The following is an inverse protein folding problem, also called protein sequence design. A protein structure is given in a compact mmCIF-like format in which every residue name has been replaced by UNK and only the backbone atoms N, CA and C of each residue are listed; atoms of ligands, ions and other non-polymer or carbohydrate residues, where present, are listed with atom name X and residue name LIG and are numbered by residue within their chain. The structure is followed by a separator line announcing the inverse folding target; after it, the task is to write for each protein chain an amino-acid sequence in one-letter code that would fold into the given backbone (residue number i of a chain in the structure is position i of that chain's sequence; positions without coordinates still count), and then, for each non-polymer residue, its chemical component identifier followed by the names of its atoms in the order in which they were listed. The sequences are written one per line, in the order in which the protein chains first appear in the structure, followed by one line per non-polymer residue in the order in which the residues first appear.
data_IF_860349211673
#
_entry.id   IF_860349211673
#
_cell.length_a   1.000
_cell.length_b   1.000
_cell.length_c   1.000
_cell.angle_alpha   90.00
_cell.angle_beta   90.00
_cell.angle_gamma   90.00
#
_symmetry.space_group_name_H-M   'P 1'
#
loop_
_entity.id
_entity.type
_entity.pdbx_description
1 polymer ?
#
# COMPACT_ATOMS: atom_id res chain seq x y z
N UNK A 1 25.08 -15.49 -0.39
CA UNK A 1 25.73 -15.99 -1.74
C UNK A 1 27.17 -17.16 -1.23
N UNK A 2 28.04 -16.29 -0.69
CA UNK A 2 29.78 -17.38 -0.68
C UNK A 2 28.80 -18.26 0.38
N UNK A 3 28.25 -18.30 1.63
CA UNK A 3 27.74 -19.61 2.25
C UNK A 3 26.73 -20.42 1.14
N UNK A 4 26.16 -19.73 0.12
CA UNK A 4 25.39 -20.61 -0.46
C UNK A 4 23.71 -20.55 -0.05
N UNK A 5 23.16 -19.46 0.71
CA UNK A 5 21.83 -19.06 1.29
C UNK A 5 21.32 -17.95 0.75
N UNK A 6 20.88 -18.41 -0.67
CA UNK A 6 20.37 -17.37 -1.74
C UNK A 6 18.83 -17.83 -2.03
N UNK A 7 18.41 -18.82 -1.15
CA UNK A 7 16.98 -18.72 -1.49
C UNK A 7 16.08 -18.29 -1.52
N UNK A 8 15.43 -16.87 -1.08
CA UNK A 8 14.77 -15.75 -1.08
C UNK A 8 15.11 -15.09 -2.29
N UNK A 9 16.55 -14.67 -2.86
CA UNK A 9 16.63 -13.91 -3.92
C UNK A 9 16.21 -14.80 -4.97
N UNK A 10 16.60 -15.79 -4.86
CA UNK A 10 16.12 -16.95 -6.22
C UNK A 10 14.69 -16.87 -6.17
N UNK A 11 13.86 -16.93 -5.17
CA UNK A 11 12.15 -17.01 -5.17
C UNK A 11 11.97 -15.40 -5.68
N UNK A 12 12.75 -14.32 -5.04
CA UNK A 12 12.36 -13.39 -5.74
C UNK A 12 12.72 -13.39 -7.48
N UNK A 13 14.03 -13.55 -7.98
CA UNK A 13 13.95 -13.90 -8.88
C UNK A 13 13.24 -14.58 -9.75
N UNK A 14 13.04 -15.49 -9.61
CA UNK A 14 11.64 -16.17 -10.14
C UNK A 14 10.26 -15.98 -10.45
N UNK A 15 9.84 -15.02 -9.67
CA UNK A 15 8.70 -14.47 -9.41
C UNK A 15 8.30 -13.02 -10.36
N UNK A 16 9.48 -12.29 -10.17
CA UNK A 16 10.10 -11.36 -10.88
C UNK A 16 9.94 -12.15 -12.47
N UNK A 17 10.53 -12.91 -12.82
CA UNK A 17 10.54 -13.54 -14.16
C UNK A 17 9.24 -14.21 -14.88
N UNK A 18 8.92 -14.62 -13.91
CA UNK A 18 7.28 -14.96 -14.17
C UNK A 18 6.03 -14.45 -14.79
N UNK A 19 6.51 -12.67 -14.29
CA UNK A 19 5.71 -11.98 -14.55
C UNK A 19 5.73 -11.21 -16.30
N UNK A 20 6.95 -11.65 -16.74
CA UNK A 20 7.50 -11.01 -17.97
C UNK A 20 8.04 -9.95 -17.67
N UNK A 21 9.26 -9.65 -16.24
CA UNK A 21 10.23 -8.73 -16.39
C UNK A 21 11.34 -9.02 -16.45
N UNK A 22 12.64 -8.47 -16.46
CA UNK A 22 13.73 -8.77 -16.41
C UNK A 22 14.74 -8.36 -14.95
N UNK A 23 14.84 -9.21 -13.92
CA UNK A 23 15.51 -9.36 -13.09
C UNK A 23 16.76 -9.32 -13.05
N UNK A 24 17.35 -7.94 -12.66
CA UNK A 24 18.96 -8.25 -12.66
C UNK A 24 19.73 -8.80 -10.90
N UNK A 25 20.33 -9.49 -10.19
CA UNK A 25 20.76 -9.38 -9.18
C UNK A 25 21.94 -9.04 -8.99
N UNK A 26 22.13 -7.71 -8.03
CA UNK A 26 23.66 -7.50 -7.62
C UNK A 26 23.44 -7.58 -6.34
N UNK A 27 24.84 -7.95 -5.45
CA UNK A 27 25.25 -7.80 -4.29
C UNK A 27 26.30 -6.97 -4.39
N UNK A 28 26.66 -6.16 -3.08
CA UNK A 28 27.40 -5.70 -2.59
C UNK A 28 27.65 -5.73 -1.20
N UNK A 29 28.63 -5.37 -0.43
CA UNK A 29 29.12 -4.83 0.92
C UNK A 29 29.38 -3.17 1.34
N UNK A 30 29.42 -3.20 2.55
CA UNK A 30 29.58 -1.83 3.37
C UNK A 30 31.02 -1.37 2.49
N UNK A 31 31.87 -2.37 2.71
CA UNK A 31 33.09 -1.93 1.87
C UNK A 31 33.38 -2.95 1.06
N UNK A 32 34.53 -3.01 0.13
CA UNK A 32 35.08 -3.72 -1.10
C UNK A 32 35.73 -5.07 -0.10
N UNK A 33 35.39 -6.16 -0.30
CA UNK A 33 36.50 -7.25 0.21
C UNK A 33 37.64 -8.08 -1.01
N UNK A 34 38.67 -7.44 -1.11
CA UNK A 34 39.43 -7.48 -2.63
C UNK A 34 39.53 -9.04 -2.46
N UNK A 35 40.06 -9.57 -1.14
CA UNK A 35 40.80 -11.42 -0.79
C UNK A 35 39.45 -12.44 -1.29
N UNK A 36 37.99 -11.98 -1.61
CA UNK A 36 37.21 -12.61 -1.79
C UNK A 36 36.39 -12.24 -3.08
N UNK A 37 37.59 -11.05 -4.18
CA UNK A 37 36.48 -10.19 -4.87
C UNK A 37 35.18 -9.99 -4.96
N UNK A 38 34.53 -9.33 -3.15
CA UNK A 38 33.55 -8.64 -3.33
C UNK A 38 33.40 -7.17 -3.38
N UNK A 39 33.10 -6.59 -4.76
CA UNK A 39 32.74 -5.14 -4.81
C UNK A 39 32.19 -4.58 -3.58
N UNK A 40 32.40 -2.96 -3.40
CA UNK A 40 31.30 -2.59 -2.27
C UNK A 40 29.87 -2.07 -3.37
N UNK A 41 28.71 -1.28 -2.67
CA UNK A 41 27.87 -1.55 -3.34
C UNK A 41 27.95 -0.61 -4.46
N UNK A 42 28.94 0.29 -4.54
CA UNK A 42 29.15 1.49 -6.12
C UNK A 42 29.98 0.92 -7.17
N UNK A 43 30.68 -0.35 -6.89
CA UNK A 43 31.47 -0.88 -7.71
C UNK A 43 30.81 -1.96 -8.07
N UNK A 44 29.75 -2.57 -7.76
CA UNK A 44 29.01 -3.64 -8.27
C UNK A 44 27.81 -3.27 -9.45
N UNK A 45 27.14 -1.69 -8.90
CA UNK A 45 26.67 -1.11 -9.89
C UNK A 45 27.47 -0.14 -11.06
N UNK A 46 28.37 0.11 -11.21
CA UNK A 46 29.00 0.41 -12.21
C UNK A 46 29.62 -0.74 -12.64
N UNK A 47 30.13 -1.78 -12.28
CA UNK A 47 30.30 -3.09 -13.12
C UNK A 47 29.08 -3.77 -14.23
N UNK A 48 27.75 -3.61 -13.36
CA UNK A 48 26.92 -4.38 -14.25
C UNK A 48 25.99 -2.86 -15.01
N UNK A 49 26.42 -1.73 -14.89
CA UNK A 49 25.29 -0.65 -15.58
C UNK A 49 26.49 -0.12 -16.53
N UNK A 50 27.50 -0.18 -16.02
CA UNK A 50 28.77 1.02 -16.84
C UNK A 50 28.56 2.85 -17.37
N UNK A 51 27.61 3.00 -16.09
CA UNK A 51 27.63 4.43 -16.29
C UNK A 51 26.52 4.89 -15.25
N UNK A 52 26.68 5.96 -15.17
CA UNK A 52 26.21 7.19 -14.32
C UNK A 52 24.29 6.93 -13.91
N UNK A 53 24.15 5.92 -14.67
CA UNK A 53 22.41 6.17 -14.90
C UNK A 53 21.75 4.85 -15.14
N UNK A 54 21.74 4.04 -14.22
CA UNK A 54 21.22 2.80 -14.45
C UNK A 54 19.71 2.36 -15.25
N UNK A 55 19.13 1.31 -16.09
CA UNK A 55 18.59 1.69 -17.19
C UNK A 55 17.23 0.21 -16.21
N UNK A 56 17.27 0.93 -15.17
CA UNK A 56 16.27 0.15 -14.06
C UNK A 56 14.55 0.79 -13.22
N UNK A 57 13.51 0.43 -13.61
CA UNK A 57 12.66 1.17 -12.87
C UNK A 57 12.25 1.21 -11.69
N UNK A 58 12.77 0.14 -11.22
CA UNK A 58 12.65 -0.39 -9.68
C UNK A 58 13.48 -0.87 -9.07
N UNK A 59 13.83 -0.49 -7.72
CA UNK A 59 15.20 -1.31 -7.34
C UNK A 59 14.37 -2.19 -6.16
N UNK A 60 14.54 -3.23 -5.84
CA UNK A 60 14.37 -4.32 -4.75
C UNK A 60 15.21 -4.33 -3.71
N UNK A 61 15.19 -3.38 -2.54
CA UNK A 61 16.40 -3.82 -1.40
C UNK A 61 16.33 -4.98 -0.33
N UNK A 62 17.02 -5.83 -0.29
CA UNK A 62 17.14 -6.35 0.71
C UNK A 62 18.15 -6.58 2.03
N UNK A 63 18.63 -5.49 1.92
CA UNK A 63 19.91 -5.16 2.85
C UNK A 63 19.28 -4.23 4.10
N UNK A 64 19.62 -4.82 5.30
CA UNK A 64 19.53 -4.09 6.47
C UNK A 64 20.32 -3.21 6.45
N UNK A 65 20.13 -1.91 7.48
CA UNK A 65 20.56 -0.50 7.92
C UNK A 65 20.22 0.35 6.78
N UNK A 66 20.62 1.57 6.85
CA UNK A 66 20.60 2.54 5.98
C UNK A 66 21.28 2.70 4.95
N UNK A 67 21.55 3.25 3.93
CA UNK A 67 22.51 3.36 3.03
C UNK A 67 23.18 4.25 3.48
N UNK A 68 23.00 5.17 4.33
CA UNK A 68 23.87 6.06 4.78
C UNK A 68 25.46 5.33 5.25
N UNK A 69 24.94 4.05 5.90
CA UNK A 69 25.96 3.71 6.93
C UNK A 69 26.86 2.91 6.16
N UNK A 70 26.64 2.65 4.53
CA UNK A 70 27.67 2.59 3.51
C UNK A 70 28.14 3.73 2.99
N UNK A 71 28.34 4.57 3.51
CA UNK A 71 28.90 5.95 3.27
C UNK A 71 27.70 6.87 2.50
N UNK A 72 27.95 8.38 2.57
CA UNK A 72 26.99 9.58 2.56
C UNK A 72 27.20 9.32 0.69
N UNK A 73 27.92 9.11 -0.06
CA UNK A 73 27.99 8.86 -1.31
C UNK A 73 27.18 8.06 -1.83
N UNK A 74 27.11 6.61 -1.14
CA UNK A 74 25.72 5.62 -1.48
C UNK A 74 24.97 6.21 -1.72
N UNK A 75 23.88 7.41 -0.89
CA UNK A 75 22.69 7.95 -1.03
C UNK A 75 22.51 8.92 -2.00
N UNK A 76 23.20 9.56 -2.17
CA UNK A 76 23.25 10.44 -3.23
C UNK A 76 23.74 10.15 -4.34
N UNK A 77 24.25 8.80 -4.39
CA UNK A 77 24.01 8.12 -6.24
C UNK A 77 22.48 7.28 -6.33
N UNK A 78 22.19 6.62 -5.14
CA UNK A 78 20.81 6.37 -5.27
C UNK A 78 19.93 7.06 -5.51
N UNK A 79 20.24 8.71 -5.08
CA UNK A 79 19.18 9.73 -5.43
C UNK A 79 19.02 10.04 -6.75
N UNK A 80 19.93 9.97 -7.41
CA UNK A 80 20.91 10.46 -9.10
C UNK A 80 19.80 9.52 -9.87
N UNK A 81 19.53 8.63 -9.58
CA UNK A 81 19.20 7.14 -10.18
C UNK A 81 17.63 7.53 -10.02
N UNK A 82 17.10 8.22 -9.70
CA UNK A 82 15.35 8.75 -9.79
C UNK A 82 14.61 7.60 -9.82
N UNK A 83 14.61 6.16 -8.82
CA UNK A 83 13.47 5.45 -9.21
C UNK A 83 13.36 4.56 -7.48
N UNK A 84 12.38 4.02 -7.65
CA UNK A 84 11.22 3.78 -6.11
C UNK A 84 12.12 2.70 -5.76
N UNK A 85 12.82 2.38 -4.62
CA UNK A 85 13.43 1.80 -3.92
C UNK A 85 12.58 0.90 -3.01
N UNK A 86 12.11 -0.15 -2.97
CA UNK A 86 11.13 -1.08 -2.04
C UNK A 86 11.76 -1.92 -1.10
N UNK A 87 11.81 -1.54 0.14
CA UNK A 87 12.36 -2.89 0.95
C UNK A 87 11.62 -4.13 0.95
N UNK A 88 12.49 -5.14 0.66
CA UNK A 88 12.28 -5.98 0.76
C UNK A 88 12.82 -7.58 2.24
N UNK A 89 12.14 -7.44 3.25
CA UNK A 89 13.48 -7.26 4.43
C UNK A 89 13.25 -9.08 4.98
N UNK A 90 14.48 -9.39 5.58
CA UNK A 90 14.22 -10.86 6.20
C UNK A 90 14.10 -10.73 7.72
N UNK A 91 13.92 -11.44 8.46
CA UNK A 91 13.80 -11.10 9.86
C UNK A 91 14.43 -12.62 10.88
N UNK A 92 14.79 -11.97 12.05
CA UNK A 92 15.28 -13.27 13.11
C UNK A 92 14.71 -14.32 13.45
N UNK A 93 12.99 -14.59 13.36
CA UNK A 93 12.30 -15.93 13.85
C UNK A 93 12.17 -16.46 11.89
N UNK A 94 11.44 -17.66 13.02
CA UNK A 94 10.97 -18.48 11.85
C UNK A 94 9.61 -17.74 11.64
N UNK A 95 9.26 -18.58 10.20
CA UNK A 95 7.96 -18.39 9.34
C UNK A 95 6.81 -18.45 10.80
N UNK A 96 6.66 -19.66 11.42
CA UNK A 96 5.19 -20.18 12.31
C UNK A 96 5.13 -19.22 12.99
N UNK A 97 6.28 -18.79 14.11
CA UNK A 97 6.61 -17.56 15.12
C UNK A 97 5.89 -16.15 14.72
N UNK A 98 7.18 -16.03 13.54
CA UNK A 98 5.68 -14.75 12.69
C UNK A 98 4.29 -14.27 12.58
N UNK A 99 4.02 -15.70 11.77
CA UNK A 99 2.55 -16.02 11.88
C UNK A 99 1.61 -15.93 13.14
N UNK A 100 2.31 -16.67 13.82
CA UNK A 100 1.46 -16.74 15.41
C UNK A 100 1.70 -14.66 16.34
N UNK A 101 2.70 -14.52 15.93
CA UNK A 101 3.08 -13.07 16.62
C UNK A 101 2.17 -11.89 16.26
N UNK A 102 1.48 -11.29 17.18
CA UNK A 102 0.33 -10.30 16.96
C UNK A 102 1.17 -9.07 17.10
N UNK A 103 2.49 -8.72 17.19
CA UNK A 103 3.10 -8.17 17.08
C UNK A 103 3.93 -7.93 15.94
N UNK A 104 4.38 -9.14 14.92
CA UNK A 104 5.06 -9.24 13.81
C UNK A 104 6.25 -9.38 14.12
N UNK A 105 7.20 -8.47 13.79
CA UNK A 105 8.50 -8.09 13.85
C UNK A 105 8.83 -8.01 15.26
N UNK A 106 10.59 -8.50 15.07
CA UNK A 106 11.35 -7.82 16.53
C UNK A 106 11.63 -6.51 16.28
N UNK A 107 11.88 -5.76 17.64
CA UNK A 107 11.96 -4.58 17.45
C UNK A 107 13.19 -4.15 17.07
N UNK A 108 14.24 -5.16 17.05
CA UNK A 108 15.25 -5.54 16.40
C UNK A 108 15.30 -5.50 14.79
N UNK A 109 14.44 -6.23 14.37
CA UNK A 109 14.01 -6.20 12.65
C UNK A 109 13.35 -5.03 12.19
N UNK A 110 12.35 -4.42 13.38
CA UNK A 110 11.94 -2.60 12.90
C UNK A 110 12.66 -2.03 13.18
N UNK A 111 13.56 -1.96 13.60
CA UNK A 111 15.12 -1.06 13.80
C UNK A 111 16.08 -0.91 12.36
N UNK A 112 16.25 -2.52 12.16
CA UNK A 112 17.48 -2.57 11.03
C UNK A 112 16.85 -2.71 9.78
N UNK A 113 15.65 -3.33 9.75
CA UNK A 113 15.18 -3.15 8.51
C UNK A 113 14.05 -2.47 7.79
N UNK A 114 13.30 -1.79 8.74
CA UNK A 114 11.95 -0.71 8.81
C UNK A 114 12.40 0.79 8.60
N UNK A 115 12.56 1.24 9.75
CA UNK A 115 13.07 2.67 10.31
C UNK A 115 14.12 3.15 9.93
N UNK A 116 15.68 2.27 9.68
CA UNK A 116 16.78 2.65 9.13
C UNK A 116 16.64 2.93 7.66
N UNK A 117 16.10 2.10 6.51
CA UNK A 117 15.94 2.38 5.56
C UNK A 117 14.56 3.12 4.66
N UNK A 118 13.90 3.56 5.69
CA UNK A 118 12.93 4.49 5.78
C UNK A 118 13.27 5.97 5.73
N UNK A 119 14.37 6.02 6.47
CA UNK A 119 14.92 7.57 6.61
C UNK A 119 16.00 7.93 5.14
N UNK A 120 16.36 6.68 4.52
CA UNK A 120 17.00 6.78 3.11
C UNK A 120 15.64 7.48 2.19
N UNK A 121 14.33 7.45 2.41
CA UNK A 121 13.59 7.35 1.51
C UNK A 121 12.82 6.01 0.75
N UNK A 122 13.42 4.91 1.31
CA UNK A 122 13.00 3.62 1.00
C UNK A 122 11.47 3.07 1.30
N UNK A 123 10.81 2.67 0.35
CA UNK A 123 9.57 2.51 0.31
C UNK A 123 9.39 1.17 1.00
N UNK A 124 8.47 0.99 1.67
CA UNK A 124 8.23 -0.39 2.50
C UNK A 124 7.31 -1.44 1.76
N UNK A 125 7.92 -2.80 1.68
CA UNK A 125 7.53 -3.89 1.12
C UNK A 125 7.06 -4.49 1.42
N UNK A 126 7.57 -4.96 2.39
CA UNK A 126 7.49 -6.47 3.53
C UNK A 126 8.10 -7.00 3.73
N UNK A 127 7.93 -8.38 4.53
CA UNK A 127 8.45 -9.71 4.55
C UNK A 127 8.74 -10.67 3.52
N UNK A 128 10.61 -10.94 3.33
CA UNK A 128 10.41 -11.64 2.02
C UNK A 128 10.87 -12.87 2.65
N UNK A 129 11.87 -13.27 3.95
CA UNK A 129 12.28 -14.27 4.33
C UNK A 129 12.19 -14.05 5.73
N UNK A 130 12.12 -15.54 6.39
CA UNK A 130 12.26 -15.83 8.23
C UNK A 130 13.47 -16.55 7.92
N UNK A 131 14.30 -15.92 9.20
CA UNK A 131 15.29 -17.23 9.36
C UNK A 131 14.75 -18.64 9.94
N UNK A 132 16.13 -19.41 9.97
CA UNK A 132 15.52 -20.61 10.27
C UNK A 132 17.26 -21.64 10.04
N UNK A 133 17.05 -23.21 10.88
CA UNK A 133 18.13 -23.98 10.60
C UNK A 133 18.07 -24.53 9.49
N UNK A 134 19.07 -25.03 8.85
CA UNK A 134 19.47 -26.05 7.83
C UNK A 134 19.53 -27.24 8.76
N UNK A 135 19.71 -28.65 7.68
CA UNK A 135 20.08 -30.04 8.66
C UNK A 135 21.02 -30.00 9.15
N UNK A 136 22.37 -29.42 8.80
CA UNK A 136 23.01 -28.81 9.64
C UNK A 136 23.32 -28.35 10.49
N UNK A 137 22.16 -27.18 11.23
CA UNK A 137 21.92 -26.25 12.22
C UNK A 137 22.44 -25.22 11.80
N UNK A 138 23.36 -24.77 10.42
CA UNK A 138 23.28 -23.44 10.29
C UNK A 138 22.23 -22.66 10.24
N UNK A 139 22.19 -21.45 10.33
CA UNK A 139 21.72 -20.08 10.16
C UNK A 139 20.96 -19.83 8.36
N UNK A 140 19.97 -19.96 8.00
CA UNK A 140 18.97 -20.02 6.64
C UNK A 140 18.05 -18.93 6.77
N UNK A 141 17.85 -18.34 5.47
CA UNK A 141 16.77 -17.54 5.19
C UNK A 141 16.09 -18.25 4.23
N UNK A 142 14.79 -18.63 4.50
CA UNK A 142 14.11 -19.54 3.96
C UNK A 142 12.82 -18.41 3.18
N UNK A 143 12.52 -17.73 1.88
CA UNK A 143 11.46 -17.10 1.37
C UNK A 143 9.83 -17.90 2.06
N UNK A 144 9.31 -16.81 1.93
CA UNK A 144 8.01 -16.20 2.55
C UNK A 144 7.12 -16.07 0.87
N UNK A 145 7.29 -18.06 0.06
CA UNK A 145 6.44 -16.87 -1.02
C UNK A 145 5.39 -15.85 -1.30
N UNK A 146 4.37 -15.96 -0.64
CA UNK A 146 3.23 -15.25 -0.67
C UNK A 146 3.94 -13.32 -0.35
N UNK A 147 4.73 -13.29 0.46
CA UNK A 147 5.00 -12.28 0.62
C UNK A 147 6.16 -11.65 -0.33
N UNK A 148 6.68 -12.34 -0.68
CA UNK A 148 7.63 -12.16 -1.94
C UNK A 148 6.67 -11.45 -3.09
N UNK A 149 5.72 -12.32 -3.40
CA UNK A 149 4.77 -12.09 -4.72
C UNK A 149 4.15 -10.90 -4.36
N UNK A 150 3.66 -10.28 -3.38
CA UNK A 150 2.89 -9.29 -2.56
C UNK A 150 3.83 -7.89 -2.85
N UNK A 151 5.64 -7.97 -2.39
CA UNK A 151 6.94 -7.16 -2.72
C UNK A 151 7.03 -6.65 -4.11
N UNK A 152 6.87 -7.67 -4.82
CA UNK A 152 7.06 -8.43 -6.63
C UNK A 152 6.06 -7.49 -6.93
N UNK A 153 4.54 -7.61 -6.59
CA UNK A 153 3.45 -6.88 -7.59
C UNK A 153 3.22 -5.53 -7.11
N UNK A 154 3.94 -4.97 -5.67
CA UNK A 154 3.95 -3.75 -5.23
C UNK A 154 5.49 -2.68 -6.32
N UNK A 155 6.69 -3.64 -7.04
CA UNK A 155 7.31 -3.37 -7.72
C UNK A 155 7.19 -2.69 -9.00
N UNK A 156 6.27 -4.14 -9.76
CA UNK A 156 5.74 -4.13 -10.75
C UNK A 156 4.93 -2.61 -10.96
N UNK A 157 3.95 -2.06 -9.75
CA UNK A 157 3.02 -1.04 -10.10
C UNK A 157 3.90 -0.14 -10.18
N UNK A 158 4.73 0.23 -9.41
CA UNK A 158 5.57 0.94 -9.08
C UNK A 158 6.68 1.25 -10.67
N UNK A 159 6.82 0.19 -11.56
CA UNK A 159 7.50 -0.02 -12.89
C UNK A 159 6.39 0.41 -13.61
N UNK A 160 5.19 0.30 -13.57
CA UNK A 160 4.41 0.43 -14.51
C UNK A 160 3.90 1.95 -14.58
N UNK A 161 3.87 2.53 -13.13
CA UNK A 161 3.02 3.97 -13.15
C UNK A 161 4.41 4.97 -13.81
N UNK A 162 5.81 4.85 -13.74
CA UNK A 162 6.31 5.31 -14.37
C UNK A 162 6.57 5.35 -16.26
N UNK A 163 5.96 4.21 -16.84
CA UNK A 163 5.63 4.15 -17.95
C UNK A 163 4.41 4.78 -18.74
N UNK A 164 3.34 4.62 -17.65
CA UNK A 164 1.85 5.38 -18.08
C UNK A 164 1.92 7.01 -18.34
N UNK A 165 1.55 7.42 -19.06
CA UNK A 165 1.84 9.03 -19.40
C UNK A 165 0.98 9.44 -18.29
N UNK A 166 1.50 10.71 -18.07
CA UNK A 166 0.69 11.23 -17.12
C UNK A 166 -1.12 11.61 -17.30
N UNK A 167 -1.39 12.26 -18.79
CA UNK A 167 -2.80 12.19 -19.12
C UNK A 167 -3.40 11.20 -19.15
N UNK A 168 -3.20 9.93 -19.14
CA UNK A 168 -3.86 8.65 -18.51
C UNK A 168 -3.80 7.35 -16.88
N UNK A 169 -2.73 8.61 -16.11
CA UNK A 169 -2.95 7.98 -15.06
C UNK A 169 -4.52 8.30 -14.28
N UNK A 170 -4.61 7.23 -13.63
CA UNK A 170 -5.84 7.08 -13.11
C UNK A 170 -5.76 7.13 -11.17
N UNK A 171 -6.30 8.48 -10.56
CA UNK A 171 -5.45 8.61 -9.65
C UNK A 171 -7.20 8.35 -8.31
N UNK A 172 -7.06 8.18 -7.46
CA UNK A 172 -7.82 7.99 -6.10
C UNK A 172 -7.39 9.13 -5.13
N UNK A 173 -8.17 10.07 -4.69
CA UNK A 173 -8.07 11.19 -4.02
C UNK A 173 -8.80 10.95 -2.91
N UNK A 174 -8.59 10.85 -1.44
CA UNK A 174 -9.27 10.36 -0.39
C UNK A 174 -8.83 11.16 0.54
N UNK A 175 -10.63 11.81 1.01
CA UNK A 175 -10.42 12.77 2.38
C UNK A 175 -10.54 12.14 3.58
N UNK A 176 -10.02 12.65 4.46
CA UNK A 176 -9.68 11.78 5.41
C UNK A 176 -11.31 12.52 6.19
N UNK A 177 -12.14 11.53 6.66
CA UNK A 177 -13.93 11.54 6.97
C UNK A 177 -13.98 11.04 8.80
N UNK A 178 -13.39 11.11 9.58
CA UNK A 178 -14.45 10.65 11.21
C UNK A 178 -14.60 12.07 11.89
N UNK A 179 -15.34 11.67 12.67
CA UNK A 179 -16.37 10.67 12.89
C UNK A 179 -17.14 10.86 11.52
N UNK A 180 -17.82 9.91 10.89
CA UNK A 180 -18.44 9.81 8.99
C UNK A 180 -19.41 10.70 9.02
N UNK A 181 -19.25 12.18 8.99
CA UNK A 181 -20.16 12.92 9.25
C UNK A 181 -19.80 13.93 7.92
N UNK A 182 -20.74 14.62 7.19
CA UNK A 182 -20.16 15.97 6.17
C UNK A 182 -19.13 16.85 7.00
N UNK A 183 -19.83 17.52 8.07
CA UNK A 183 -18.65 18.70 8.60
C UNK A 183 -17.35 17.83 9.29
N UNK A 184 -17.09 17.08 9.12
CA UNK A 184 -16.09 16.30 9.15
C UNK A 184 -15.27 15.91 8.19
N UNK A 185 -15.41 15.76 7.15
CA UNK A 185 -14.82 15.52 6.01
C UNK A 185 -13.48 16.42 5.48
N UNK A 186 -12.17 16.03 5.67
CA UNK A 186 -10.76 16.91 5.31
C UNK A 186 -10.99 17.06 6.98
N UNK A 187 -11.04 16.96 7.72
CA UNK A 187 -10.76 17.53 9.45
C UNK A 187 -9.44 16.98 9.55
N UNK A 188 -8.34 17.74 10.04
CA UNK A 188 -6.94 17.73 9.95
C UNK A 188 -6.48 18.66 11.17
N UNK A 189 -5.66 18.16 12.00
CA UNK A 189 -4.88 18.86 12.62
C UNK A 189 -3.73 19.77 12.19
N UNK A 190 -3.26 21.07 11.86
CA UNK A 190 -2.59 22.07 11.17
C UNK A 190 -2.15 21.61 9.85
N UNK A 191 -3.30 21.02 9.08
CA UNK A 191 -3.35 21.09 7.77
C UNK A 191 -4.83 21.66 7.43
N UNK A 192 -4.71 22.40 6.42
CA UNK A 192 -6.36 22.83 5.66
C UNK A 192 -6.65 21.92 4.56
N UNK A 193 -6.89 20.75 4.73
CA UNK A 193 -7.48 19.78 3.66
C UNK A 193 -8.14 20.12 2.60
N UNK A 194 -9.25 21.09 2.52
CA UNK A 194 -9.47 21.48 1.07
C UNK A 194 -8.55 22.04 0.24
N UNK A 195 -8.12 23.11 0.71
CA UNK A 195 -7.30 24.12 0.09
C UNK A 195 -6.17 23.47 -0.06
N UNK A 196 -5.68 22.50 0.36
CA UNK A 196 -4.70 21.17 -0.08
C UNK A 196 -5.08 20.30 -1.33
N UNK A 197 -6.26 20.15 -0.78
CA UNK A 197 -6.61 18.95 -2.65
C UNK A 197 -7.08 20.09 -3.41
N UNK A 198 -7.58 21.43 -3.56
CA UNK A 198 -7.48 22.66 -4.51
C UNK A 198 -6.27 22.53 -5.04
N UNK A 199 -5.48 22.81 -4.84
CA UNK A 199 -4.37 23.29 -4.93
C UNK A 199 -3.36 21.54 -5.63
N UNK A 200 -3.67 20.64 -4.98
CA UNK A 200 -3.32 19.39 -5.75
C UNK A 200 -4.13 19.18 -7.21
N UNK A 201 -5.03 19.75 -7.24
CA UNK A 201 -5.74 19.52 -8.40
C UNK A 201 -5.40 20.49 -9.59
N UNK A 202 -5.31 21.97 -8.78
CA UNK A 202 -4.54 22.68 -9.60
C UNK A 202 -2.98 22.39 -10.29
N UNK A 203 -1.91 21.45 -9.46
CA UNK A 203 -0.74 21.61 -10.09
C UNK A 203 -0.78 20.35 -10.73
N UNK A 204 -1.63 19.51 -10.44
CA UNK A 204 -1.91 17.99 -11.44
C UNK A 204 -2.11 18.39 -12.81
N UNK A 205 -3.40 19.43 -13.15
CA UNK A 205 -3.73 20.00 -14.26
C UNK A 205 -2.61 20.63 -14.92
N UNK A 206 -2.14 21.08 -14.47
CA UNK A 206 -0.60 22.12 -14.81
C UNK A 206 0.19 20.92 -15.20
N UNK A 207 0.34 19.84 -14.58
CA UNK A 207 1.90 18.65 -14.89
C UNK A 207 1.10 17.46 -15.94
N UNK A 208 -0.50 17.89 -16.66
CA UNK A 208 -0.97 17.74 -17.72
C UNK A 208 -1.68 15.86 -17.16
N UNK A 209 -2.38 15.74 -15.71
CA UNK A 209 -3.01 14.94 -15.47
C UNK A 209 -4.76 15.35 -16.20
N UNK A 210 -5.32 14.19 -16.69
CA UNK A 210 -6.76 14.43 -17.20
C UNK A 210 -7.72 14.49 -16.04
N UNK A 211 -8.16 16.35 -16.01
CA UNK A 211 -8.83 16.34 -15.07
C UNK A 211 -10.02 17.56 -15.44
N UNK A 212 -11.41 17.51 -15.49
CA UNK A 212 -12.79 17.94 -16.16
C UNK A 212 -12.14 19.66 -15.68
N UNK A 213 -12.42 19.49 -14.27
CA UNK A 213 -12.52 20.91 -14.18
C UNK A 213 -11.86 21.11 -12.73
N UNK A 214 -11.09 22.32 -12.25
CA UNK A 214 -10.87 22.32 -10.96
C UNK A 214 -11.88 23.82 -10.62
N UNK A 215 -12.05 23.46 -9.38
CA UNK A 215 -12.94 24.36 -8.47
C UNK A 215 -12.79 25.87 -8.27
N UNK A 216 -12.85 27.02 -8.14
CA UNK A 216 -12.51 28.18 -8.17
C UNK A 216 -11.98 28.28 -6.44
N UNK A 217 -12.88 27.76 -5.70
CA UNK A 217 -12.89 27.73 -4.16
C UNK A 217 -12.49 27.04 -3.37
N UNK A 218 -11.62 26.32 -2.34
CA UNK A 218 -11.85 25.29 -1.32
C UNK A 218 -13.41 25.30 -0.90
N UNK A 219 -14.00 25.88 -0.43
CA UNK A 219 -15.45 25.99 -0.39
C UNK A 219 -16.39 25.55 -1.78
N UNK A 220 -15.77 25.70 -2.89
CA UNK A 220 -16.70 24.99 -4.44
C UNK A 220 -16.37 23.51 -4.20
N UNK A 221 -14.97 23.48 -4.04
CA UNK A 221 -14.77 21.85 -3.86
C UNK A 221 -15.45 21.25 -2.74
N UNK A 222 -15.61 21.71 -1.95
CA UNK A 222 -16.61 20.75 -0.26
C UNK A 222 -17.79 21.32 -1.22
N UNK A 223 -18.48 21.87 -1.52
CA UNK A 223 -20.15 21.86 -1.98
C UNK A 223 -20.07 20.70 -3.00
N UNK A 224 -18.74 20.39 -4.07
CA UNK A 224 -18.97 19.66 -5.23
C UNK A 224 -19.09 17.84 -4.10
N UNK A 225 -17.98 17.88 -3.16
CA UNK A 225 -17.92 16.65 -2.29
C UNK A 225 -19.57 16.12 -1.67
N UNK A 226 -19.64 17.50 -0.88
CA UNK A 226 -21.13 17.17 0.19
C UNK A 226 -22.48 16.62 -1.29
N UNK A 227 -22.30 17.70 -2.36
CA UNK A 227 -23.64 17.19 -3.14
C UNK A 227 -23.70 15.80 -3.66
N UNK A 228 -22.30 15.49 -3.52
CA UNK A 228 -22.53 13.72 -3.85
C UNK A 228 -22.60 12.76 -3.10
N UNK A 229 -22.68 11.44 -2.91
CA UNK A 229 -22.34 10.17 -1.79
C UNK A 229 -21.47 10.58 -1.10
N UNK A 230 -21.25 10.65 0.03
CA UNK A 230 -20.83 10.33 1.05
C UNK A 230 -20.81 9.53 2.63
N UNK A 231 -20.08 9.40 3.65
CA UNK A 231 -20.42 8.45 4.39
C UNK A 231 -21.32 9.02 5.44
N UNK A 232 -22.20 10.41 5.54
CA UNK A 232 -22.80 10.85 6.45
C UNK A 232 -24.07 9.68 6.00
N UNK A 233 -24.58 9.02 6.74
CA UNK A 233 -25.93 7.99 6.99
C UNK A 233 -27.11 8.66 7.31
N UNK A 234 -26.70 10.36 7.80
CA UNK A 234 -28.05 11.06 7.75
C UNK A 234 -28.27 11.91 6.74
N UNK A 235 -27.57 11.79 5.87
CA UNK A 235 -27.48 12.82 4.61
C UNK A 235 -28.13 11.56 3.56
N UNK A 236 -28.34 10.71 3.35
CA UNK A 236 -28.52 9.07 2.33
C UNK A 236 -30.09 9.86 2.16
N UNK A 237 -30.26 9.97 0.84
CA UNK A 237 -31.87 9.60 0.10
C UNK A 237 -31.48 8.70 -0.81
N UNK A 238 -32.38 8.15 -1.88
CA UNK A 238 -32.75 7.16 -2.70
C UNK A 238 -31.74 7.74 -3.75
N UNK A 239 -32.59 8.97 -4.02
CA UNK A 239 -32.20 9.96 -5.23
C UNK A 239 -30.35 10.00 -5.46
N UNK A 240 -29.88 10.57 -3.81
CA UNK A 240 -28.57 10.12 -3.91
C UNK A 240 -27.88 8.45 -4.31
N UNK A 241 -28.35 7.90 -3.74
CA UNK A 241 -27.79 6.39 -4.22
C UNK A 241 -28.05 6.21 -5.49
N UNK A 242 -29.04 6.33 -6.28
CA UNK A 242 -29.57 6.18 -7.34
C UNK A 242 -28.65 6.87 -8.47
N UNK A 243 -28.23 8.19 -7.87
CA UNK A 243 -27.12 9.11 -8.31
C UNK A 243 -25.58 8.31 -8.64
N UNK A 244 -25.28 7.53 -7.68
CA UNK A 244 -24.08 7.69 -7.37
C UNK A 244 -23.20 6.39 -8.38
N UNK A 245 -22.61 6.84 -8.70
CA UNK A 245 -21.32 6.45 -9.85
C UNK A 245 -20.43 5.25 -9.74
N UNK A 246 -19.83 5.64 -8.50
CA UNK A 246 -18.91 4.27 -7.87
C UNK A 246 -20.02 3.31 -7.79
N UNK A 247 -19.97 2.18 -8.18
CA UNK A 247 -20.99 0.43 -7.84
C UNK A 247 -20.26 -0.44 -8.15
N UNK A 248 -20.46 -1.52 -7.43
CA UNK A 248 -19.86 -3.18 -7.05
C UNK A 248 -20.75 -3.51 -7.37
N UNK A 249 -21.31 -4.72 -7.57
CA UNK A 249 -22.71 -5.49 -8.02
C UNK A 249 -22.12 -6.72 -6.58
N UNK A 250 -22.92 -6.67 -5.89
CA UNK A 250 -23.01 -7.67 -4.36
C UNK A 250 -22.48 -9.43 -4.96
N UNK A 251 -22.71 -9.37 -6.10
CA UNK A 251 -22.04 -10.77 -6.92
C UNK A 251 -20.11 -10.75 -6.80
N UNK A 252 -20.20 -9.65 -7.21
CA UNK A 252 -18.61 -9.52 -7.70
C UNK A 252 -17.85 -9.28 -6.30
N UNK A 253 -18.52 -8.57 -5.16
CA UNK A 253 -17.96 -7.87 -3.97
C UNK A 253 -18.07 -9.53 -3.41
N UNK A 254 -19.14 -10.54 -3.40
CA UNK A 254 -19.23 -11.95 -3.21
C UNK A 254 -18.22 -12.62 -3.55
N UNK A 255 -18.12 -12.53 -4.55
CA UNK A 255 -16.57 -13.53 -5.37
C UNK A 255 -15.53 -13.27 -4.74
N UNK A 256 -15.45 -11.61 -4.97
CA UNK A 256 -13.74 -11.21 -3.88
C UNK A 256 -13.64 -11.70 -2.68
N UNK A 257 -15.35 -11.56 -1.54
CA UNK A 257 -14.89 -11.61 -0.19
C UNK A 257 -14.36 -13.34 -0.30
N UNK A 258 -15.13 -14.37 -0.91
CA UNK A 258 -14.77 -15.78 -0.69
C UNK A 258 -13.20 -15.98 -1.12
N UNK A 259 -12.57 -15.27 -1.90
CA UNK A 259 -10.93 -15.34 -2.11
C UNK A 259 -10.13 -14.79 -0.52
N UNK A 260 -11.00 -14.30 0.40
CA UNK A 260 -10.08 -14.28 1.50
C UNK A 260 -10.16 -15.29 2.06
N UNK A 261 -9.04 -15.22 3.32
CA UNK A 261 -8.41 -16.17 3.87
C UNK A 261 -9.99 -16.75 5.05
N UNK A 262 -10.09 -17.99 5.29
CA UNK A 262 -11.41 -18.54 5.96
C UNK A 262 -12.01 -17.99 7.32
N UNK A 263 -10.41 -17.41 8.18
CA UNK A 263 -10.53 -17.05 9.01
C UNK A 263 -11.48 -15.59 8.98
N UNK A 264 -10.44 -14.69 8.28
CA UNK A 264 -10.44 -13.23 7.99
C UNK A 264 -12.64 -13.37 7.45
N UNK A 265 -12.45 -14.12 6.63
CA UNK A 265 -14.32 -14.34 6.52
C UNK A 265 -15.07 -14.47 8.02
N UNK A 266 -14.80 -15.67 8.24
CA UNK A 266 -15.24 -16.00 9.47
C UNK A 266 -15.59 -14.68 10.21
N UNK A 267 -15.14 -14.12 10.65
CA UNK A 267 -14.59 -12.97 11.63
C UNK A 267 -15.55 -11.87 11.33
N UNK A 268 -15.07 -11.57 10.03
CA UNK A 268 -16.40 -10.40 9.35
C UNK A 268 -17.46 -10.72 9.54
N UNK A 269 -17.78 -12.37 8.94
CA UNK A 269 -19.63 -12.64 8.95
C UNK A 269 -20.25 -12.03 10.45
N UNK A 270 -19.44 -12.87 11.37
CA UNK A 270 -19.58 -12.63 13.24
C UNK A 270 -19.81 -11.57 13.26
N UNK A 271 -19.34 -10.32 13.27
CA UNK A 271 -19.17 -8.84 12.97
C UNK A 271 -20.50 -8.00 12.57
N UNK A 272 -20.27 -8.39 11.40
CA UNK A 272 -20.69 -7.53 10.16
C UNK A 272 -21.84 -8.56 9.44
N UNK A 273 -22.20 -9.74 9.67
CA UNK A 273 -23.12 -10.08 9.08
C UNK A 273 -22.46 -11.03 7.38
N UNK A 274 -23.39 -11.29 6.37
CA UNK A 274 -23.12 -12.14 5.66
C UNK A 274 -22.79 -10.74 4.49
N UNK A 275 -21.85 -10.88 3.83
CA UNK A 275 -21.32 -10.62 2.19
C UNK A 275 -22.61 -10.12 1.56
N UNK A 276 -23.41 -8.61 1.03
CA UNK A 276 -22.31 -7.70 1.19
C UNK A 276 -22.14 -6.78 2.33
N UNK A 277 -23.59 -7.58 3.73
CA UNK A 277 -24.14 -6.52 4.19
C UNK A 277 -24.77 -5.79 3.94
N UNK A 278 -25.54 -4.46 4.73
CA UNK A 278 -26.82 -3.87 4.81
C UNK A 278 -26.46 -2.30 4.20
N UNK A 279 -24.82 -2.13 4.49
CA UNK A 279 -24.56 -0.51 5.17
C UNK A 279 -24.51 -0.20 3.19
N UNK A 280 -24.94 0.45 2.93
CA UNK A 280 -23.93 1.33 1.52
C UNK A 280 -25.05 1.00 0.62
N UNK A 281 -25.69 -0.53 0.84
CA UNK A 281 -26.00 -1.10 -0.25
C UNK A 281 -26.97 -0.99 -0.98
N UNK A 282 -27.65 -0.64 -2.12
CA UNK A 282 -28.86 -0.35 -2.86
C UNK A 282 -29.30 -0.93 -4.27
N UNK A 283 -29.97 -1.40 -4.75
CA UNK A 283 -30.58 -2.17 -5.98
C UNK A 283 -29.28 -3.17 -6.09
N UNK A 284 -28.98 -4.08 -5.18
CA UNK A 284 -27.98 -5.39 -5.42
C UNK A 284 -26.56 -4.91 -5.39
N UNK A 285 -26.45 -3.59 -4.95
CA UNK A 285 -25.00 -2.83 -5.31
C UNK A 285 -24.41 -2.52 -4.41
N UNK A 286 -23.51 -2.04 -3.95
CA UNK A 286 -22.48 -1.82 -3.07
C UNK A 286 -22.27 -0.16 -3.59
N UNK A 287 -22.30 0.46 -2.78
CA UNK A 287 -22.46 2.01 -3.79
C UNK A 287 -21.06 2.69 -2.94
N UNK A 288 -20.38 3.15 -4.21
CA UNK A 288 -18.88 3.15 -3.49
C UNK A 288 -19.15 5.37 -3.63
N UNK A 289 -18.80 5.78 -2.39
CA UNK A 289 -18.66 7.24 -1.95
C UNK A 289 -18.16 7.80 -2.91
N UNK A 290 -18.11 9.20 -3.60
CA UNK A 290 -17.31 10.31 -4.25
C UNK A 290 -18.03 10.21 -5.52
N UNK A 291 -16.73 11.40 -6.73
CA UNK A 291 -17.32 11.34 -8.18
C UNK A 291 -16.13 11.27 -8.84
N UNK A 292 -16.32 11.44 -9.85
CA UNK A 292 -15.22 11.32 -11.18
C UNK A 292 -15.21 12.64 -11.89
N UNK A 293 -13.84 13.28 -11.91
CA UNK A 293 -13.00 14.38 -12.71
C UNK A 293 -12.11 14.36 -13.21
N UNK A 294 -12.76 13.89 -14.57
CA UNK A 294 -11.41 13.38 -15.32
C UNK A 294 -10.99 11.63 -14.97
N UNK A 295 -10.18 11.31 -15.03
CA UNK A 295 -8.82 10.62 -14.77
C UNK A 295 -8.98 10.17 -12.90
N UNK A 296 -9.51 11.28 -12.37
CA UNK A 296 -9.83 11.11 -11.01
C UNK A 296 -11.25 10.51 -10.12
N UNK A 297 -10.59 10.29 -9.17
CA UNK A 297 -11.83 9.47 -8.34
C UNK A 297 -11.82 10.34 -6.80
N UNK A 298 -12.30 11.53 -6.81
CA UNK A 298 -12.59 12.42 -5.43
C UNK A 298 -13.70 11.70 -4.49
N UNK A 299 -13.02 10.95 -3.15
CA UNK A 299 -13.74 10.49 -2.06
C UNK A 299 -13.58 10.52 -0.59
N UNK A 300 -14.10 10.19 0.11
CA UNK A 300 -14.06 10.25 1.52
C UNK A 300 -13.83 8.77 1.84
N UNK A 301 -12.59 8.75 3.28
CA UNK A 301 -12.13 7.82 3.53
C UNK A 301 -13.62 6.65 4.17
N UNK A 302 -13.96 5.58 3.87
CA UNK A 302 -14.84 4.69 4.76
C UNK A 302 -14.32 4.59 5.96
N UNK A 303 -15.94 4.40 7.09
CA UNK A 303 -15.46 4.39 8.08
C UNK A 303 -14.70 3.14 8.45
N UNK A 304 -14.36 2.59 9.52
CA UNK A 304 -14.22 1.64 10.48
C UNK A 304 -15.30 0.86 10.57
N UNK A 305 -15.78 0.98 11.05
CA UNK A 305 -17.56 0.59 11.27
C UNK A 305 -18.61 1.94 11.47
N UNK A 306 -19.63 0.91 12.14
CA UNK A 306 -20.86 1.63 12.28
C UNK A 306 -21.77 0.91 13.35
N UNK A 307 -22.20 1.80 14.79
CA UNK A 307 -23.01 1.95 15.85
C UNK A 307 -22.54 3.39 17.03
N UNK A 308 -23.35 3.06 18.11
CA UNK A 308 -23.96 4.08 18.76
C UNK A 308 -22.32 5.34 19.28
N UNK A 309 -21.13 4.47 19.49
CA UNK A 309 -19.86 4.41 20.18
C UNK A 309 -18.58 4.68 18.90
N UNK A 310 -18.80 5.31 17.92
CA UNK A 310 -17.83 5.38 16.61
C UNK A 310 -16.56 5.96 17.46
N UNK A 311 -16.10 6.08 18.42
CA UNK A 311 -14.27 6.33 18.89
C UNK A 311 -14.78 4.90 19.44
N UNK A 312 -14.97 4.38 20.24
CA UNK A 312 -14.76 3.23 20.13
C UNK A 312 -14.44 1.95 19.56
N UNK A 313 -15.49 1.99 18.54
CA UNK A 313 -15.23 1.46 17.26
C UNK A 313 -13.89 1.46 16.42
N UNK A 314 -13.68 2.92 16.25
CA UNK A 314 -12.51 3.26 15.65
C UNK A 314 -11.22 2.87 15.58
N UNK A 315 -11.09 3.14 16.93
CA UNK A 315 -9.68 2.42 18.03
C UNK A 315 -9.40 0.92 18.59
N UNK A 316 -10.49 0.24 18.45
CA UNK A 316 -10.85 -1.24 18.82
C UNK A 316 -9.66 -1.93 17.75
N UNK A 317 -8.76 -2.99 17.82
CA UNK A 317 -7.86 -3.55 17.76
C UNK A 317 -8.32 -4.74 17.23
N UNK A 318 -9.20 -5.46 17.59
CA UNK A 318 -9.97 -6.68 17.00
C UNK A 318 -11.06 -6.48 16.31
N UNK A 319 -12.15 -5.31 16.03
CA UNK A 319 -12.88 -5.40 15.40
C UNK A 319 -12.48 -5.09 14.28
N UNK A 320 -13.01 -6.03 12.93
CA UNK A 320 -12.32 -6.63 11.72
C UNK A 320 -13.18 -5.01 10.68
N UNK A 321 -13.37 -4.71 9.41
CA UNK A 321 -13.48 -3.20 9.13
C UNK A 321 -14.49 -4.12 8.05
N UNK A 322 -15.69 -3.17 8.44
CA UNK A 322 -17.17 -3.74 7.74
C UNK A 322 -17.06 -4.01 5.61
N UNK A 323 -18.08 -4.86 5.30
CA UNK A 323 -18.08 -5.01 4.15
C UNK A 323 -17.85 -3.78 3.22
N UNK A 324 -18.48 -2.82 3.37
CA UNK A 324 -18.15 -1.79 2.62
C UNK A 324 -16.98 -1.05 2.75
N UNK A 325 -16.21 -1.38 3.69
CA UNK A 325 -14.97 -0.68 3.88
C UNK A 325 -13.87 -1.35 2.53
N UNK A 326 -14.34 -2.76 2.62
CA UNK A 326 -13.29 -3.20 1.93
C UNK A 326 -13.66 -3.82 0.24
N UNK A 327 -15.13 -3.31 0.28
CA UNK A 327 -15.24 -3.30 -0.80
C UNK A 327 -15.29 -1.95 -1.68
N UNK A 328 -14.80 -1.24 -0.83
CA UNK A 328 -14.27 0.47 -1.01
C UNK A 328 -13.15 0.21 -1.95
N UNK A 329 -12.20 -0.32 -1.12
CA UNK A 329 -10.46 -0.45 -1.07
C UNK A 329 -10.39 -1.36 -2.84
N UNK A 330 -11.42 -2.06 -2.82
CA UNK A 330 -11.73 -3.50 -4.30
C UNK A 330 -11.84 -2.50 -5.19
N UNK A 331 -13.02 -1.82 -5.05
CA UNK A 331 -13.22 -1.04 -6.18
C UNK A 331 -12.55 0.05 -6.53
N UNK A 332 -11.73 0.78 -5.72
CA UNK A 332 -10.52 1.44 -6.14
C UNK A 332 -9.39 1.24 -6.99
N UNK A 333 -9.14 -0.20 -6.59
CA UNK A 333 -8.05 -0.94 -7.09
C UNK A 333 -8.35 -1.98 -8.46
N UNK A 334 -9.52 -2.52 -8.53
CA UNK A 334 -9.98 -3.32 -9.69
C UNK A 334 -10.93 -2.92 -10.32
N UNK A 335 -12.01 -1.87 -9.88
CA UNK A 335 -13.37 -1.35 -10.85
C UNK A 335 -12.44 0.06 -11.59
N UNK A 336 -12.24 0.91 -10.60
CA UNK A 336 -11.77 2.15 -10.93
C UNK A 336 -9.85 2.14 -11.72
N UNK A 337 -9.51 0.95 -11.17
CA UNK A 337 -8.05 1.07 -11.41
C UNK A 337 -7.04 1.88 -11.87
N UNK A 338 -6.96 2.67 -10.01
CA UNK A 338 -6.29 3.82 -9.64
C UNK A 338 -4.79 3.24 -9.96
N UNK A 339 -4.01 3.85 -10.70
CA UNK A 339 -2.60 3.67 -10.75
C UNK A 339 -2.41 3.98 -9.34
N UNK A 340 -2.90 5.06 -8.50
CA UNK A 340 -1.97 5.76 -7.14
C UNK A 340 -3.29 6.27 -6.20
N UNK A 341 -3.54 5.84 -4.93
CA UNK A 341 -3.97 6.57 -4.47
C UNK A 341 -3.25 7.39 -2.98
N UNK A 342 -3.96 8.60 -3.40
CA UNK A 342 -3.71 9.68 -2.36
C UNK A 342 -4.06 10.26 -1.07
N UNK A 343 -3.77 9.40 0.01
CA UNK A 343 -5.13 10.32 1.19
C UNK A 343 -4.70 11.38 1.92
N UNK A 344 -5.39 12.11 2.04
CA UNK A 344 -5.24 13.71 2.48
C UNK A 344 -6.28 13.97 3.61
N UNK A 345 -5.70 14.02 4.36
CA UNK A 345 -6.02 14.34 6.06
C UNK A 345 -5.13 14.10 7.14
N UNK A 346 -5.61 14.21 8.32
CA UNK A 346 -4.54 13.76 9.73
C UNK A 346 -4.09 12.54 9.17
N UNK A 347 -4.59 11.57 9.02
CA UNK A 347 -3.90 10.22 8.68
C UNK A 347 -5.08 9.51 8.13
N UNK A 348 -4.66 8.28 7.55
CA UNK A 348 -5.63 6.91 6.76
C UNK A 348 -6.49 6.42 8.22
N UNK A 349 -7.09 5.21 7.60
CA UNK A 349 -7.23 4.19 8.54
C UNK A 349 -7.14 3.02 8.86
N UNK A 350 -6.28 2.54 7.39
CA UNK A 350 -5.61 1.56 7.66
C UNK A 350 -4.71 1.03 8.27
N UNK A 351 -3.88 2.19 9.15
CA UNK A 351 -2.82 1.69 9.92
C UNK A 351 -3.52 1.51 11.49
N UNK A 352 -5.27 1.36 11.36
CA UNK A 352 -5.99 1.09 12.66
C UNK A 352 -6.57 -0.06 12.57
N UNK A 353 -6.71 -0.72 11.11
CA UNK A 353 -6.92 -1.92 10.98
C UNK A 353 -6.26 -3.25 11.99
N UNK A 354 -7.26 -4.05 12.34
CA UNK A 354 -6.62 -5.31 13.14
C UNK A 354 -5.16 -6.05 11.92
N UNK A 355 -4.25 -6.40 12.54
CA UNK A 355 -3.53 -7.04 12.15
C UNK A 355 -1.96 -7.06 13.09
N UNK A 356 -0.89 -7.28 12.30
CA UNK A 356 0.25 -7.11 13.04
C UNK A 356 0.82 -5.74 12.89
N UNK A 357 1.78 -5.41 14.24
CA UNK A 357 2.16 -4.24 14.41
C UNK A 357 3.28 -3.50 13.41
N UNK A 358 4.00 -4.48 13.38
CA UNK A 358 4.91 -4.08 11.89
C UNK A 358 5.15 -5.53 10.97
N UNK A 359 5.78 -5.84 9.90
CA UNK A 359 5.34 -6.87 9.26
C UNK A 359 4.49 -7.42 9.02
N UNK A 360 3.24 -7.28 8.38
CA UNK A 360 1.70 -7.31 7.75
C UNK A 360 2.65 -8.88 6.98
N UNK A 361 1.30 -9.80 7.63
CA UNK A 361 1.18 -11.11 6.82
C UNK A 361 -0.26 -10.53 5.64
N UNK A 362 -0.44 -11.31 4.51
CA UNK A 362 -1.75 -11.74 3.62
C UNK A 362 -3.51 -11.57 4.76
N UNK A 363 -3.12 -12.43 6.13
CA UNK A 363 -4.01 -11.90 7.03
C UNK A 363 -4.60 -10.86 7.60
N UNK A 364 -3.29 -9.41 7.42
CA UNK A 364 -3.72 -8.49 7.85
C UNK A 364 -4.40 -7.22 7.46
N UNK A 365 -5.80 -7.08 7.83
CA UNK A 365 -6.20 -6.07 7.33
C UNK A 365 -5.68 -5.19 6.17
N UNK A 366 -4.84 -4.47 6.77
CA UNK A 366 -3.82 -2.96 5.97
C UNK A 366 -4.04 -3.93 5.07
N UNK A 367 -2.99 -5.21 4.58
CA UNK A 367 -2.63 -5.62 3.60
C UNK A 367 -3.85 -6.25 2.78
N UNK A 368 -5.22 -6.95 3.24
CA UNK A 368 -6.52 -7.31 2.39
C UNK A 368 -6.94 -6.19 1.47
N UNK A 369 -6.84 -4.48 2.24
CA UNK A 369 -7.55 -3.26 1.84
C UNK A 369 -6.88 -2.80 0.96
N UNK A 370 -5.27 -2.90 0.54
CA UNK A 370 -4.49 -2.25 -0.22
C UNK A 370 -3.51 -3.40 -1.25
N UNK A 371 -3.57 -4.63 -0.63
CA UNK A 371 -2.93 -5.87 -1.60
C UNK A 371 -3.25 -5.67 -2.75
N UNK A 372 -2.13 -5.96 -4.19
CA UNK A 372 -2.68 -5.93 -5.27
C UNK A 372 -3.04 -7.21 -5.63
#
# INVERSE_FOLDING_TARGET
WIMGDIYYQQALFEEIYKHGYNPIIFYGQYGSNPRVGIPNMKLSMNYLFGKDVFPFDVLINTCKFSFQSLGAQTLEELKLQDVPIIQGYTIYMDEKSWVENPQGVTPLDVNLSISQPELDGVIQGGVVACQTFDECGHYVYLPVKERIAAVVQRAIKWSKLRHIPVSERKIAIVLHNYPPKNSNIGSAAGLDTPESVLRLLEQMKEEGYTIDSVPDTSADLMDIVTSHMTNDRSMLTDELLASAKGRLSSKDYKAYFETLPADTQQVMVTSWGEAPGDVFVYDDEVIIPGFSNGNLWITVQPPRGFGENVSAIYHDPCLPPPHQYLAFYHWVRNVFQADAVIHVGTHGSLEWLPGKGAGLSASCYPEIGISS
#
